data_IF_582760366398
#
_entry.id   IF_582760366398
#
_cell.length_a   1.000
_cell.length_b   1.000
_cell.length_c   1.000
_cell.angle_alpha   90.00
_cell.angle_beta   90.00
_cell.angle_gamma   90.00
#
_symmetry.space_group_name_H-M   'P 1'
#
loop_
_entity.id
_entity.type
_entity.pdbx_description
1 polymer ?
#
# COMPACT_ATOMS: atom_id res chain seq x y z
N UNK A 1 31.20 -12.69 -20.58
CA UNK A 1 30.32 -11.81 -20.47
C UNK A 1 30.23 -11.39 -21.90
N UNK A 2 29.12 -10.78 -22.46
CA UNK A 2 29.08 -9.96 -24.16
C UNK A 2 29.59 -8.80 -23.51
N UNK A 3 30.04 -8.49 -24.79
CA UNK A 3 30.13 -6.46 -25.03
C UNK A 3 29.37 -5.59 -24.78
N UNK A 4 28.12 -6.12 -25.24
CA UNK A 4 26.91 -5.21 -25.71
C UNK A 4 25.37 -5.71 -25.40
N UNK A 5 25.00 -4.84 -24.63
CA UNK A 5 23.57 -4.53 -23.98
C UNK A 5 22.64 -3.76 -24.34
N UNK A 6 21.14 -3.95 -24.45
CA UNK A 6 20.48 -2.94 -24.81
C UNK A 6 20.03 -1.72 -23.58
N UNK A 7 20.31 -2.49 -21.92
CA UNK A 7 20.18 -1.91 -20.86
C UNK A 7 20.94 -2.22 -19.82
N UNK A 8 21.63 -1.33 -18.89
CA UNK A 8 22.36 -1.76 -17.48
C UNK A 8 21.65 -1.59 -16.53
N UNK A 9 21.64 -2.40 -15.65
CA UNK A 9 20.93 -1.77 -14.52
C UNK A 9 21.58 -2.21 -13.27
N UNK A 10 21.76 -1.39 -12.64
CA UNK A 10 22.96 -1.03 -11.40
C UNK A 10 22.00 -1.23 -10.23
N UNK A 11 22.22 -1.85 -9.24
CA UNK A 11 21.52 -2.41 -8.00
C UNK A 11 20.26 -3.01 -8.03
N UNK A 12 19.95 -4.13 -7.13
CA UNK A 12 18.98 -5.45 -7.01
C UNK A 12 17.73 -4.91 -5.79
N UNK A 13 18.08 -3.57 -6.22
CA UNK A 13 16.46 -2.87 -5.27
C UNK A 13 15.28 -3.31 -6.25
N UNK A 14 13.90 -3.21 -4.90
CA UNK A 14 12.75 -3.97 -6.06
C UNK A 14 12.44 -2.84 -7.26
N UNK A 15 13.01 -1.99 -7.14
CA UNK A 15 12.31 -0.78 -8.47
C UNK A 15 13.34 -1.23 -9.58
N UNK A 16 14.33 -1.42 -9.40
CA UNK A 16 15.30 -2.01 -10.66
C UNK A 16 15.05 -3.33 -10.99
N UNK A 17 14.63 -4.50 -10.03
CA UNK A 17 14.36 -5.47 -10.40
C UNK A 17 12.86 -5.62 -11.45
N UNK A 18 11.90 -4.76 -11.17
CA UNK A 18 11.00 -4.49 -11.75
C UNK A 18 11.21 -4.18 -13.07
N UNK A 19 11.72 -2.88 -13.30
CA UNK A 19 12.26 -2.32 -14.45
C UNK A 19 13.03 -3.57 -15.37
N UNK A 20 13.94 -4.21 -14.91
CA UNK A 20 14.82 -5.09 -15.56
C UNK A 20 13.53 -6.16 -16.03
N UNK A 21 13.29 -6.88 -15.10
CA UNK A 21 11.77 -7.87 -15.59
C UNK A 21 10.94 -7.24 -16.54
N UNK A 22 10.65 -6.00 -16.30
CA UNK A 22 9.54 -5.53 -17.42
C UNK A 22 10.37 -5.03 -19.07
N UNK A 23 11.70 -4.90 -18.71
CA UNK A 23 12.19 -4.48 -20.37
C UNK A 23 13.01 -6.04 -20.65
N UNK A 24 12.97 -7.14 -20.15
CA UNK A 24 13.14 -8.61 -20.73
C UNK A 24 12.34 -9.32 -21.02
N UNK A 25 10.56 -9.03 -20.66
CA UNK A 25 9.89 -8.95 -21.03
C UNK A 25 9.98 -8.57 -22.61
N UNK A 26 10.17 -7.50 -23.04
CA UNK A 26 9.80 -6.61 -23.79
C UNK A 26 11.08 -6.72 -24.89
N UNK A 27 11.74 -8.05 -24.37
CA UNK A 27 13.42 -8.88 -25.21
C UNK A 27 14.44 -7.53 -25.64
N UNK A 28 14.53 -7.13 -24.80
CA UNK A 28 15.72 -6.31 -24.64
C UNK A 28 16.90 -7.29 -23.92
N UNK A 29 18.03 -6.65 -24.20
CA UNK A 29 18.92 -7.27 -23.66
C UNK A 29 19.36 -6.95 -22.31
N UNK A 30 18.91 -7.09 -20.91
CA UNK A 30 19.66 -6.18 -20.29
C UNK A 30 20.57 -7.05 -19.46
N UNK A 31 21.64 -6.26 -19.09
CA UNK A 31 22.65 -6.59 -18.06
C UNK A 31 21.92 -6.02 -16.63
N UNK A 32 21.74 -7.05 -15.47
CA UNK A 32 22.01 -6.64 -13.70
C UNK A 32 22.87 -6.68 -13.05
N UNK A 33 23.20 -6.22 -12.01
CA UNK A 33 24.37 -6.09 -11.44
C UNK A 33 24.36 -5.38 -10.13
N UNK A 34 24.87 -5.98 -9.23
CA UNK A 34 24.74 -5.05 -7.94
C UNK A 34 26.19 -4.82 -7.29
N UNK A 35 26.52 -4.11 -6.45
CA UNK A 35 28.45 -3.69 -5.59
C UNK A 35 27.94 -4.99 -4.59
N UNK A 36 26.66 -5.09 -4.06
CA UNK A 36 26.90 -5.84 -2.69
C UNK A 36 26.75 -7.65 -3.09
N UNK A 37 27.00 -8.44 -2.25
CA UNK A 37 27.07 -9.85 -2.59
C UNK A 37 25.46 -10.20 -1.90
N UNK A 38 24.47 -9.39 -1.73
CA UNK A 38 23.20 -9.70 -1.53
C UNK A 38 22.26 -8.84 -2.12
N UNK A 39 21.03 -9.51 -2.31
CA UNK A 39 19.88 -8.71 -3.12
C UNK A 39 18.93 -7.75 -2.33
N UNK A 40 18.55 -6.77 -3.34
CA UNK A 40 17.72 -5.72 -2.43
C UNK A 40 18.20 -4.45 -1.87
N UNK A 41 19.48 -4.16 -2.12
CA UNK A 41 19.59 -3.12 -1.53
C UNK A 41 19.34 -1.80 -0.37
N UNK A 42 18.53 -1.39 -0.23
CA UNK A 42 18.46 -0.37 1.17
C UNK A 42 16.95 -1.12 1.60
N UNK A 43 16.36 -2.19 0.55
CA UNK A 43 15.57 -2.83 1.39
C UNK A 43 15.46 -4.11 1.22
N UNK A 44 16.73 -4.66 1.32
CA UNK A 44 17.32 -6.44 1.46
C UNK A 44 16.84 -6.71 2.86
N UNK A 45 16.40 -7.80 2.91
CA UNK A 45 15.38 -8.80 3.95
C UNK A 45 17.06 -9.20 4.38
N UNK A 46 17.15 -9.29 5.94
CA UNK A 46 18.45 -9.65 6.96
C UNK A 46 17.84 -10.86 7.64
N UNK A 47 18.85 -11.93 7.57
CA UNK A 47 18.55 -12.84 8.65
C UNK A 47 18.76 -12.32 10.28
N UNK A 48 18.77 -13.48 11.09
CA UNK A 48 19.01 -13.07 12.92
C UNK A 48 20.47 -12.09 13.00
N UNK A 49 21.44 -12.96 12.29
CA UNK A 49 23.38 -12.17 13.11
C UNK A 49 23.11 -11.34 11.95
N UNK A 50 22.64 -11.31 10.25
CA UNK A 50 23.22 -10.03 9.89
C UNK A 50 22.75 -8.76 10.52
N UNK A 51 21.11 -8.97 11.01
CA UNK A 51 20.53 -7.86 11.78
C UNK A 51 21.16 -7.35 13.43
N UNK A 52 21.73 -8.17 13.79
CA UNK A 52 22.53 -8.08 15.07
C UNK A 52 23.76 -7.32 15.01
N UNK A 53 24.49 -8.05 13.77
CA UNK A 53 25.86 -7.29 13.76
C UNK A 53 25.70 -5.98 13.19
N UNK A 54 24.39 -5.24 12.33
CA UNK A 54 24.40 -4.08 11.98
C UNK A 54 23.77 -3.40 12.78
N UNK A 55 22.98 -3.73 13.27
CA UNK A 55 22.16 -2.77 15.08
C UNK A 55 23.07 -2.48 16.13
N UNK A 56 23.81 -3.99 16.43
CA UNK A 56 24.25 -4.23 17.97
C UNK A 56 25.80 -4.15 17.48
N UNK A 57 26.50 -4.43 16.74
CA UNK A 57 27.76 -4.72 16.23
C UNK A 57 28.70 -5.89 16.49
N UNK A 58 27.28 -7.29 17.25
CA UNK A 58 27.91 -8.38 17.80
C UNK A 58 27.42 -9.22 16.39
N UNK A 59 28.92 -10.05 16.44
CA UNK A 59 28.63 -11.15 15.46
C UNK A 59 27.34 -12.27 15.77
N UNK A 60 26.84 -12.48 16.58
CA UNK A 60 25.65 -13.36 16.21
C UNK A 60 24.32 -12.94 17.47
N UNK A 61 23.31 -13.22 17.13
CA UNK A 61 21.81 -13.36 18.15
C UNK A 61 21.79 -14.06 19.25
N UNK A 62 21.36 -13.68 20.20
CA UNK A 62 20.93 -14.29 21.38
C UNK A 62 20.41 -15.72 21.05
N UNK A 63 20.99 -16.81 21.59
CA UNK A 63 20.28 -17.99 21.50
C UNK A 63 18.99 -18.99 21.23
N UNK A 64 18.01 -17.50 22.12
CA UNK A 64 16.81 -18.19 22.45
C UNK A 64 16.00 -17.42 21.53
N UNK A 65 16.42 -16.58 20.47
CA UNK A 65 15.51 -16.29 19.48
C UNK A 65 15.45 -17.31 18.39
N UNK A 66 16.30 -18.65 18.60
CA UNK A 66 16.29 -19.72 17.55
C UNK A 66 17.03 -19.42 16.20
N UNK A 67 17.02 -20.33 15.50
CA UNK A 67 18.07 -20.23 14.40
C UNK A 67 18.15 -19.31 13.39
N UNK A 68 19.06 -18.84 13.01
CA UNK A 68 19.53 -17.38 12.46
C UNK A 68 18.29 -17.39 10.79
N UNK A 69 18.49 -18.43 10.40
CA UNK A 69 17.90 -18.75 8.81
C UNK A 69 16.52 -18.61 8.82
N UNK A 70 15.49 -19.20 10.03
CA UNK A 70 14.20 -19.10 9.73
C UNK A 70 14.23 -17.31 10.07
N UNK A 71 14.49 -16.24 9.86
CA UNK A 71 14.48 -14.93 10.08
C UNK A 71 15.03 -14.43 8.68
N UNK A 72 13.55 -13.59 8.24
CA UNK A 72 14.13 -12.63 6.79
C UNK A 72 13.13 -11.28 7.42
N UNK A 73 14.24 -10.62 7.96
CA UNK A 73 13.68 -8.73 8.25
C UNK A 73 13.88 -8.01 7.47
N UNK A 74 12.28 -7.42 6.94
CA UNK A 74 12.68 -6.30 6.07
C UNK A 74 13.53 -4.67 6.54
N UNK A 75 14.18 -4.69 6.13
CA UNK A 75 15.18 -3.47 6.24
C UNK A 75 13.64 -2.12 6.31
N UNK A 76 13.14 -2.65 5.05
CA UNK A 76 12.01 -1.41 4.79
C UNK A 76 10.72 -2.00 4.37
N UNK A 77 10.15 -2.26 5.81
CA UNK A 77 8.83 -3.38 5.58
C UNK A 77 7.77 -2.59 4.67
N UNK A 78 6.89 -3.00 3.78
CA UNK A 78 5.63 -2.55 3.11
C UNK A 78 4.77 -3.55 2.99
N UNK A 79 3.55 -3.25 2.84
CA UNK A 79 2.53 -4.08 2.11
C UNK A 79 2.32 -3.92 0.76
N UNK A 80 1.67 -5.00 -0.14
CA UNK A 80 1.07 -4.59 -1.27
C UNK A 80 -0.23 -4.60 -1.31
N UNK A 81 -0.93 -3.45 -1.87
CA UNK A 81 -2.40 -3.68 -1.77
C UNK A 81 -2.65 -4.68 -3.14
N UNK A 82 -4.00 -5.59 -2.75
CA UNK A 82 -4.32 -6.39 -3.60
C UNK A 82 -4.55 -5.52 -4.63
N UNK A 83 -5.25 -4.86 -5.06
CA UNK A 83 -5.54 -4.25 -5.85
C UNK A 83 -4.53 -3.48 -6.99
N UNK A 84 -3.37 -2.85 -5.89
CA UNK A 84 -2.65 -2.09 -6.25
C UNK A 84 -1.79 -2.41 -8.10
N UNK A 85 -1.53 -1.18 -8.52
CA UNK A 85 -0.69 -1.14 -9.73
C UNK A 85 0.50 -2.38 -9.60
N UNK A 86 1.37 -2.49 -8.41
CA UNK A 86 2.71 -3.52 -8.16
C UNK A 86 1.92 -4.77 -8.85
N UNK A 87 0.75 -5.28 -7.90
CA UNK A 87 0.11 -6.79 -7.69
C UNK A 87 -0.01 -7.01 -9.35
N UNK A 88 -0.62 -6.23 -10.20
CA UNK A 88 -0.74 -6.03 -11.74
C UNK A 88 0.68 -6.19 -12.36
N UNK A 89 1.69 -5.37 -11.78
CA UNK A 89 3.20 -5.89 -12.93
C UNK A 89 3.48 -6.82 -12.86
N UNK A 90 3.09 -7.77 -11.47
CA UNK A 90 4.18 -8.14 -11.12
C UNK A 90 3.43 -9.78 -11.73
N UNK A 91 1.89 -9.81 -12.47
CA UNK A 91 1.32 -10.52 -12.75
C UNK A 91 1.47 -10.56 -14.26
N UNK A 92 1.56 -9.38 -14.81
CA UNK A 92 2.47 -9.41 -16.21
C UNK A 92 3.48 -9.80 -16.56
N UNK A 93 4.58 -9.71 -15.68
CA UNK A 93 5.75 -9.92 -15.63
C UNK A 93 5.93 -11.39 -15.69
N UNK A 94 4.98 -12.31 -14.90
CA UNK A 94 4.78 -13.62 -14.82
C UNK A 94 6.11 -14.01 -13.35
N UNK A 95 6.21 -13.03 -12.51
CA UNK A 95 7.25 -13.07 -11.68
C UNK A 95 6.62 -14.11 -10.27
N UNK A 96 4.88 -13.53 -10.10
CA UNK A 96 4.18 -14.08 -9.45
C UNK A 96 3.93 -16.22 -9.23
N UNK A 97 4.63 -16.94 -10.25
CA UNK A 97 5.02 -18.06 -10.42
C UNK A 97 5.89 -18.67 -9.42
N UNK A 98 6.88 -17.54 -8.66
CA UNK A 98 8.39 -17.16 -7.80
C UNK A 98 7.86 -16.94 -6.52
N UNK A 99 6.48 -17.39 -6.44
CA UNK A 99 6.22 -15.90 -4.96
C UNK A 99 5.08 -16.11 -4.24
N UNK A 100 4.79 -16.67 -2.73
CA UNK A 100 3.35 -16.49 -2.55
C UNK A 100 3.08 -15.74 -1.56
N UNK A 101 2.05 -15.09 -2.08
CA UNK A 101 1.49 -14.11 -1.17
C UNK A 101 0.07 -14.98 0.07
N UNK A 102 0.61 -13.84 1.11
CA UNK A 102 -0.35 -13.80 2.21
C UNK A 102 -1.30 -12.75 2.43
N UNK A 103 -2.58 -13.02 2.65
CA UNK A 103 -3.04 -11.89 2.97
C UNK A 103 -2.78 -11.88 4.58
N UNK A 104 -3.03 -9.97 4.99
CA UNK A 104 -2.82 -9.51 5.99
C UNK A 104 -3.67 -9.36 6.87
N UNK A 105 -4.02 -10.14 8.27
CA UNK A 105 -5.30 -10.23 9.03
C UNK A 105 -5.88 -9.02 9.40
N UNK A 106 -5.28 -8.14 9.66
CA UNK A 106 -6.20 -7.31 9.87
C UNK A 106 -5.44 -5.79 9.90
N UNK A 107 -6.05 -4.49 9.25
CA UNK A 107 -5.31 -3.26 9.15
C UNK A 107 -5.96 -2.15 10.51
N UNK A 108 -5.13 -2.07 11.15
CA UNK A 108 -5.60 -1.34 13.25
C UNK A 108 -5.18 0.25 12.78
N UNK A 109 -6.04 1.15 13.11
CA UNK A 109 -5.74 2.34 13.59
C UNK A 109 -5.48 3.13 15.42
N UNK A 110 -4.86 3.78 15.38
CA UNK A 110 -4.14 4.41 16.78
C UNK A 110 -5.07 5.86 17.19
N UNK A 111 -6.15 5.36 18.09
CA UNK A 111 -6.66 6.05 18.40
C UNK A 111 -6.94 6.91 20.16
N UNK A 112 -6.62 7.51 20.46
CA UNK A 112 -7.24 8.16 21.69
C UNK A 112 -6.58 7.06 22.75
N UNK A 113 -5.46 6.36 22.81
CA UNK A 113 -4.62 5.27 23.98
C UNK A 113 -5.05 4.03 23.35
N UNK A 114 -5.90 3.76 22.18
CA UNK A 114 -7.02 1.99 21.77
C UNK A 114 -6.31 1.89 20.41
N UNK A 115 -5.73 0.79 20.40
CA UNK A 115 -6.02 -0.14 19.27
C UNK A 115 -7.05 -0.33 18.58
N UNK A 116 -7.46 0.00 17.49
CA UNK A 116 -8.77 -0.12 16.97
C UNK A 116 -8.63 -0.81 15.22
N UNK A 117 -9.47 -2.08 15.12
CA UNK A 117 -9.16 -2.67 13.95
C UNK A 117 -10.03 -1.94 13.05
N UNK A 118 -9.56 -1.21 11.52
CA UNK A 118 -10.18 -0.71 10.64
C UNK A 118 -11.19 -1.66 10.10
N UNK A 119 -12.15 -1.62 9.70
CA UNK A 119 -13.60 -2.71 9.54
C UNK A 119 -13.16 -2.53 8.09
N UNK A 120 -13.18 -4.30 7.73
CA UNK A 120 -12.89 -4.72 6.18
C UNK A 120 -13.94 -5.22 5.50
N UNK A 121 -15.36 -5.24 6.23
CA UNK A 121 -16.69 -5.68 5.79
C UNK A 121 -17.86 -4.86 6.71
N UNK A 122 -19.04 -4.60 5.77
CA UNK A 122 -20.21 -4.26 6.27
C UNK A 122 -20.92 -4.54 7.70
N UNK A 123 -20.28 -5.74 8.51
CA UNK A 123 -20.57 -6.37 9.32
C UNK A 123 -19.34 -5.32 10.52
N UNK A 124 -18.66 -5.60 9.76
CA UNK A 124 -17.08 -5.06 11.28
C UNK A 124 -17.61 -3.33 11.40
N UNK A 125 -17.84 -2.91 9.89
CA UNK A 125 -18.40 -1.23 9.83
C UNK A 125 -19.47 -1.05 10.98
N UNK A 126 -20.41 -1.44 11.13
CA UNK A 126 -21.47 -1.61 12.09
C UNK A 126 -21.30 -1.86 13.51
N UNK A 127 -20.24 -2.93 13.58
CA UNK A 127 -20.00 -3.10 15.02
C UNK A 127 -18.60 -2.21 15.38
N UNK A 128 -18.21 -1.45 14.65
CA UNK A 128 -16.74 -0.76 15.11
C UNK A 128 -17.15 0.43 15.89
N UNK A 129 -16.65 0.55 17.32
CA UNK A 129 -16.23 1.79 17.73
C UNK A 129 -16.09 2.67 17.59
N UNK A 130 -15.47 2.93 16.48
CA UNK A 130 -14.91 4.18 15.57
C UNK A 130 -15.72 5.11 15.43
N UNK A 131 -16.89 5.43 14.85
CA UNK A 131 -18.09 6.13 14.74
C UNK A 131 -19.20 5.95 15.70
N UNK A 132 -19.96 7.06 15.65
CA UNK A 132 -21.37 6.82 16.44
C UNK A 132 -22.51 6.24 14.94
N UNK A 133 -23.52 6.09 15.43
CA UNK A 133 -24.43 5.38 14.76
C UNK A 133 -24.98 6.31 13.32
N UNK A 134 -25.10 7.64 13.66
CA UNK A 134 -25.59 8.70 13.05
C UNK A 134 -24.43 8.84 12.03
N UNK A 135 -23.24 9.24 12.70
CA UNK A 135 -21.98 9.45 11.76
C UNK A 135 -21.51 7.83 11.07
N UNK A 136 -21.94 7.07 11.29
CA UNK A 136 -21.36 5.74 10.23
C UNK A 136 -22.66 5.76 9.02
N UNK A 137 -23.89 6.37 9.68
CA UNK A 137 -24.28 6.27 8.24
C UNK A 137 -24.12 7.50 7.37
N UNK A 138 -23.70 8.88 7.96
CA UNK A 138 -22.97 9.58 6.90
C UNK A 138 -21.97 9.03 6.11
N UNK A 139 -21.17 8.89 6.88
CA UNK A 139 -20.02 8.10 6.03
C UNK A 139 -19.91 6.70 5.26
N UNK A 140 -20.97 5.85 5.46
CA UNK A 140 -21.53 5.22 4.71
C UNK A 140 -21.72 5.88 3.04
N UNK A 141 -22.54 6.96 3.55
CA UNK A 141 -23.10 7.75 1.93
C UNK A 141 -22.17 8.31 0.97
N UNK A 142 -20.84 8.74 2.16
CA UNK A 142 -20.07 8.93 1.49
C UNK A 142 -18.59 8.33 0.73
N UNK A 143 -19.14 6.57 1.48
CA UNK A 143 -18.31 5.43 1.20
C UNK A 143 -18.86 5.11 -0.24
N UNK A 144 -20.54 4.86 -0.33
CA UNK A 144 -21.12 4.45 -1.34
C UNK A 144 -20.71 5.80 -2.97
N UNK A 145 -20.69 7.17 -2.69
CA UNK A 145 -20.21 7.81 -3.86
C UNK A 145 -19.26 7.58 -4.03
N UNK A 146 -18.12 7.59 -3.33
CA UNK A 146 -16.34 6.65 -3.83
C UNK A 146 -16.41 5.82 -4.97
N UNK A 147 -17.06 4.67 -4.37
CA UNK A 147 -17.31 3.32 -5.08
C UNK A 147 -17.63 3.90 -6.32
N UNK A 148 -18.93 4.54 -6.21
CA UNK A 148 -19.83 5.26 -7.80
C UNK A 148 -19.00 5.88 -8.68
N UNK A 149 -18.18 6.27 -7.93
CA UNK A 149 -17.59 7.89 -8.98
C UNK A 149 -16.48 6.71 -9.92
N UNK A 150 -17.07 7.13 -11.22
CA UNK A 150 -16.20 6.61 -12.32
C UNK A 150 -15.60 8.07 -12.99
N UNK A 151 -14.50 8.44 -13.09
CA UNK A 151 -13.70 9.70 -13.93
C UNK A 151 -14.33 9.80 -15.13
N UNK A 152 -14.96 9.11 -15.95
CA UNK A 152 -15.72 8.95 -17.37
C UNK A 152 -16.75 8.65 -17.68
N UNK A 153 -17.30 8.54 -16.51
CA UNK A 153 -18.95 9.14 -16.47
C UNK A 153 -19.56 10.05 -15.55
N UNK A 154 -19.89 11.40 -16.38
CA UNK A 154 -20.00 12.55 -15.84
C UNK A 154 -21.66 12.56 -14.34
N UNK A 155 -22.53 11.12 -15.00
CA UNK A 155 -23.86 10.79 -14.05
C UNK A 155 -23.26 10.34 -13.18
N UNK A 156 -22.21 9.98 -12.74
CA UNK A 156 -21.47 9.80 -11.59
C UNK A 156 -21.04 10.40 -10.45
N UNK A 157 -21.14 12.06 -10.71
CA UNK A 157 -20.01 12.79 -10.68
C UNK A 157 -20.92 13.77 -9.07
N UNK A 158 -22.16 13.64 -9.45
CA UNK A 158 -22.86 14.37 -8.51
C UNK A 158 -22.78 15.99 -8.86
N UNK A 159 -22.54 16.24 -9.24
CA UNK A 159 -22.26 17.77 -9.70
C UNK A 159 -21.19 18.15 -9.17
N UNK A 160 -20.25 17.38 -8.50
CA UNK A 160 -18.52 17.73 -8.42
C UNK A 160 -17.56 17.75 -9.23
N UNK A 161 -16.53 18.55 -9.36
CA UNK A 161 -15.58 18.08 -10.04
C UNK A 161 -14.68 18.24 -9.20
N UNK A 162 -13.95 16.98 -8.84
CA UNK A 162 -13.05 16.51 -8.26
C UNK A 162 -11.25 17.47 -8.60
N UNK A 163 -11.27 17.30 -9.69
CA UNK A 163 -10.32 18.15 -9.94
C UNK A 163 -9.92 19.38 -9.59
N UNK A 164 -10.71 20.07 -9.11
CA UNK A 164 -11.02 21.98 -8.42
C UNK A 164 -11.36 21.46 -7.05
N UNK A 165 -12.29 20.69 -6.77
CA UNK A 165 -12.95 20.79 -5.34
C UNK A 165 -11.48 20.59 -4.27
N UNK A 166 -11.67 20.81 -3.07
CA UNK A 166 -10.55 20.00 -2.67
C UNK A 166 -11.32 19.08 -1.71
N UNK A 167 -10.82 18.02 -1.08
CA UNK A 167 -10.74 17.18 -0.46
C UNK A 167 -11.48 17.40 1.17
N UNK A 168 -11.25 18.41 1.80
CA UNK A 168 -11.65 19.00 3.04
C UNK A 168 -13.43 19.23 2.43
N UNK A 169 -13.55 20.26 1.85
CA UNK A 169 -14.77 20.81 0.39
C UNK A 169 -15.72 19.69 0.03
N UNK A 170 -15.08 18.61 -0.16
CA UNK A 170 -15.94 17.09 -0.96
C UNK A 170 -16.13 16.16 0.17
N UNK A 171 -15.72 16.12 1.44
CA UNK A 171 -16.01 15.33 2.74
C UNK A 171 -16.82 16.21 3.41
N UNK A 172 -16.70 17.38 3.86
CA UNK A 172 -17.46 18.39 4.89
C UNK A 172 -19.34 18.55 3.58
N UNK A 173 -19.32 17.86 2.53
CA UNK A 173 -20.89 18.31 1.76
C UNK A 173 -21.86 16.90 2.52
N UNK A 174 -20.59 15.72 3.48
CA UNK A 174 -21.15 14.55 3.99
C UNK A 174 -21.30 15.02 5.02
N UNK A 175 -21.20 15.78 5.88
CA UNK A 175 -21.32 16.21 7.13
C UNK A 175 -20.27 15.39 8.58
N UNK A 176 -19.42 14.82 7.95
CA UNK A 176 -18.65 14.02 8.92
C UNK A 176 -17.87 15.11 9.38
N UNK A 177 -17.43 14.05 10.75
CA UNK A 177 -16.66 14.54 11.98
C UNK A 177 -15.18 14.63 11.55
N UNK A 178 -14.62 15.64 12.83
CA UNK A 178 -13.11 15.73 12.14
C UNK A 178 -12.46 14.12 12.87
N UNK A 179 -12.75 13.55 13.05
CA UNK A 179 -12.45 11.93 13.53
C UNK A 179 -12.64 11.26 12.47
N UNK A 180 -13.61 11.22 11.64
CA UNK A 180 -14.31 10.30 10.86
C UNK A 180 -13.49 11.06 9.41
N UNK A 181 -12.82 12.50 9.50
CA UNK A 181 -11.72 12.80 8.46
C UNK A 181 -10.73 11.87 8.48
N UNK A 182 -10.10 11.93 9.46
CA UNK A 182 -8.99 11.86 10.29
C UNK A 182 -8.46 9.95 9.83
N UNK A 183 -9.69 9.82 10.24
CA UNK A 183 -9.67 7.84 10.00
C UNK A 183 -9.67 7.82 8.32
N UNK A 184 -10.50 8.45 7.76
CA UNK A 184 -10.56 8.10 6.29
C UNK A 184 -9.09 8.48 5.54
N UNK A 185 -8.73 9.74 5.77
CA UNK A 185 -7.57 10.10 5.19
C UNK A 185 -6.34 9.20 5.69
N UNK A 186 -6.43 8.94 6.76
CA UNK A 186 -4.88 8.07 7.26
C UNK A 186 -5.23 6.49 7.09
N UNK A 187 -6.21 5.82 7.69
CA UNK A 187 -6.60 4.85 7.75
C UNK A 187 -7.43 4.12 6.57
N UNK A 188 -7.61 4.80 5.39
CA UNK A 188 -8.89 4.26 4.11
C UNK A 188 -7.36 4.99 3.08
N UNK A 189 -7.31 5.79 2.83
CA UNK A 189 -6.88 6.65 1.49
C UNK A 189 -5.01 6.56 2.24
N UNK A 190 -4.97 5.97 3.19
CA UNK A 190 -3.40 6.25 3.62
C UNK A 190 -2.31 7.29 3.02
N UNK A 191 -2.88 8.83 3.27
CA UNK A 191 -2.69 9.98 3.61
C UNK A 191 -1.04 10.17 4.66
N UNK A 192 -0.13 10.51 4.42
CA UNK A 192 0.76 10.60 6.06
C UNK A 192 0.48 11.56 6.65
N UNK A 193 0.05 12.75 5.93
CA UNK A 193 -0.05 14.44 6.96
C UNK A 193 -1.74 14.78 6.26
N UNK A 194 -2.18 15.94 6.62
CA UNK A 194 -3.56 16.71 6.60
C UNK A 194 -3.31 17.03 5.28
N UNK A 195 -1.98 17.82 4.64
CA UNK A 195 -1.90 18.32 3.55
C UNK A 195 -3.07 17.76 2.24
N UNK A 196 -3.85 16.85 2.13
CA UNK A 196 -4.26 16.41 1.64
C UNK A 196 -5.39 17.05 1.36
N UNK A 197 -6.16 17.42 2.58
CA UNK A 197 -7.08 18.05 2.82
C UNK A 197 -7.36 19.88 1.97
N UNK A 198 -6.28 19.92 1.49
CA UNK A 198 -6.36 21.28 0.67
C UNK A 198 -6.27 20.70 -0.91
N UNK A 199 -5.92 19.81 -1.22
CA UNK A 199 -5.38 19.28 -2.66
C UNK A 199 -6.93 18.86 -3.49
N UNK A 200 -6.95 18.48 -4.34
CA UNK A 200 -7.83 18.00 -5.01
C UNK A 200 -8.35 17.14 -4.82
N UNK A 201 -9.59 16.73 -4.63
CA UNK A 201 -10.05 15.41 -3.99
C UNK A 201 -10.04 14.14 -4.86
N UNK A 202 -9.82 14.18 -6.38
CA UNK A 202 -9.39 13.47 -6.96
C UNK A 202 -8.58 12.02 -6.74
N UNK A 203 -7.47 12.31 -6.32
CA UNK A 203 -6.62 11.68 -5.37
C UNK A 203 -6.34 11.06 -4.63
N UNK A 204 -7.73 11.70 -3.58
CA UNK A 204 -7.91 10.83 -2.41
C UNK A 204 -8.62 9.98 -2.74
N UNK A 205 -9.82 10.29 -3.11
CA UNK A 205 -10.96 9.34 -4.20
C UNK A 205 -10.43 8.43 -4.74
N UNK A 206 -9.40 8.15 -5.52
CA UNK A 206 -8.77 6.98 -6.60
C UNK A 206 -7.99 6.12 -4.94
N UNK A 207 -7.40 6.88 -4.65
CA UNK A 207 -6.49 6.31 -3.36
C UNK A 207 -7.45 5.28 -2.19
N UNK A 208 -8.67 5.52 -2.03
CA UNK A 208 -9.89 5.19 -0.90
C UNK A 208 -10.78 4.11 -1.79
N UNK A 209 -10.58 4.25 -3.19
CA UNK A 209 -11.28 3.17 -4.18
C UNK A 209 -10.05 2.01 -4.19
N UNK A 210 -8.88 2.08 -4.29
CA UNK A 210 -8.00 1.30 -4.44
C UNK A 210 -7.97 0.64 -2.58
N UNK A 211 -8.57 0.70 -1.91
CA UNK A 211 -8.86 0.15 -0.45
C UNK A 211 -10.03 -0.80 -0.09
N UNK A 212 -10.57 -0.27 -1.46
CA UNK A 212 -12.07 -1.49 -1.24
C UNK A 212 -12.12 -2.18 -2.18
N UNK A 213 -12.24 -3.47 -1.54
CA UNK A 213 -12.39 -4.57 -2.21
C UNK A 213 -13.60 -4.27 -2.87
N UNK A 214 -13.58 -4.52 -4.87
CA UNK A 214 -14.17 -4.89 -5.67
C UNK A 214 -14.68 -6.41 -5.74
N UNK A 215 -15.20 -7.02 -4.39
CA UNK A 215 -15.86 -8.54 -4.52
C UNK A 215 -16.85 -8.62 -5.77
N UNK A 216 -16.15 -8.17 -6.82
CA UNK A 216 -17.55 -8.03 -8.01
C UNK A 216 -16.65 -8.96 -9.09
N UNK A 217 -15.17 -9.13 -8.89
CA UNK A 217 -14.26 -9.50 -10.21
C UNK A 217 -13.06 -10.49 -9.77
N UNK A 218 -13.63 -11.95 -9.17
CA UNK A 218 -12.47 -13.02 -9.09
C UNK A 218 -13.55 -13.97 -9.38
#
# INVERSE_FOLDING_TARGET
MDVEYDVIVLGTGLKECILSGLLSVDRLKVLHMDRNDYYGGDCTSLNLNQLWKRFKGEDTSPAHLGASREYNVDMVPKFMMANGALIRVLIHTGVTKYMSFKAVDGSYVFNKGKIQKVPSTDMEALKSPLMGLFEKRRAGKFFLYVQDYKENDPSTHKGYDLTRITSKELISKYGLDENTIDFIGHAVALHTDDSYLAEPAIDTVKRMKASFSDDKNY
#
